data_IF_074482546564
#
_entry.id   IF_074482546564
#
_cell.length_a   1.000
_cell.length_b   1.000
_cell.length_c   1.000
_cell.angle_alpha   90.00
_cell.angle_beta   90.00
_cell.angle_gamma   90.00
#
_symmetry.space_group_name_H-M   'P 1'
#
loop_
_entity.id
_entity.type
_entity.pdbx_description
1 polymer ?
#
# COMPACT_ATOMS: atom_id res chain seq x y z
N UNK A 1 0.27 13.36 -26.13
CA UNK A 1 -0.78 12.59 -25.16
C UNK A 1 -0.28 11.47 -25.44
N UNK A 2 0.44 10.23 -24.68
CA UNK A 2 0.76 9.08 -25.02
C UNK A 2 -0.20 7.90 -25.29
N UNK A 3 -1.50 7.62 -26.18
CA UNK A 3 -2.08 6.77 -25.75
C UNK A 3 -1.88 5.02 -25.31
N UNK A 4 -1.34 4.99 -24.46
CA UNK A 4 -0.91 3.84 -23.93
C UNK A 4 -2.32 2.95 -24.89
N UNK A 5 -1.46 1.61 -25.42
CA UNK A 5 -2.65 0.84 -25.78
C UNK A 5 -3.37 0.16 -24.12
N UNK A 6 -4.82 -0.34 -24.50
CA UNK A 6 -5.38 -1.01 -23.13
C UNK A 6 -4.61 -2.21 -22.79
N UNK A 7 -3.65 -3.14 -23.36
CA UNK A 7 -3.09 -4.26 -23.23
C UNK A 7 -2.05 -4.20 -22.00
N UNK A 8 -1.74 -2.97 -21.82
CA UNK A 8 -0.69 -3.01 -20.69
C UNK A 8 -0.36 -2.92 -19.38
N UNK A 9 -2.35 -3.80 -18.92
CA UNK A 9 -2.40 -3.68 -17.55
C UNK A 9 -3.59 -4.76 -17.71
N UNK A 10 -2.87 -5.70 -16.55
CA UNK A 10 -3.92 -6.84 -16.59
C UNK A 10 -5.37 -6.51 -15.56
N UNK A 11 -5.92 -6.13 -16.83
CA UNK A 11 -7.29 -5.59 -15.94
C UNK A 11 -7.86 -6.79 -14.59
N UNK A 12 -7.65 -7.96 -14.85
CA UNK A 12 -8.47 -8.90 -13.29
C UNK A 12 -6.67 -8.70 -12.42
N UNK A 13 -5.88 -8.44 -12.76
CA UNK A 13 -4.94 -8.12 -11.61
C UNK A 13 -5.43 -6.79 -10.51
N UNK A 14 -5.49 -5.39 -11.72
CA UNK A 14 -6.28 -4.47 -11.33
C UNK A 14 -7.75 -4.56 -10.70
N UNK A 15 -8.03 -5.48 -10.67
CA UNK A 15 -9.53 -5.71 -10.47
C UNK A 15 -9.64 -5.99 -9.25
N UNK A 16 -8.29 -6.91 -9.01
CA UNK A 16 -7.93 -7.39 -7.67
C UNK A 16 -7.66 -6.92 -6.83
N UNK A 17 -6.71 -5.82 -6.86
CA UNK A 17 -6.19 -5.17 -6.09
C UNK A 17 -7.02 -4.07 -5.45
N UNK A 18 -8.31 -3.53 -6.58
CA UNK A 18 -9.45 -2.77 -6.77
C UNK A 18 -10.42 -2.91 -5.16
N UNK A 19 -10.29 -4.36 -5.53
CA UNK A 19 -11.76 -4.82 -4.37
C UNK A 19 -10.38 -4.95 -2.98
N UNK A 20 -9.10 -5.38 -3.26
CA UNK A 20 -8.89 -5.12 -1.65
C UNK A 20 -8.70 -3.79 -1.56
N UNK A 21 -8.30 -2.82 -2.16
CA UNK A 21 -8.18 -1.36 -1.49
C UNK A 21 -10.19 -0.35 -0.98
N UNK A 22 -11.10 -1.51 -2.01
CA UNK A 22 -12.08 -1.11 -1.75
C UNK A 22 -12.81 -1.70 -0.57
N UNK A 23 -11.85 -2.95 0.21
CA UNK A 23 -12.29 -3.57 1.12
C UNK A 23 -11.71 -2.70 2.38
N UNK A 24 -10.94 -1.83 2.19
CA UNK A 24 -9.95 -1.29 3.72
C UNK A 24 -11.07 0.36 3.21
N UNK A 25 -11.49 0.42 2.13
CA UNK A 25 -12.13 1.76 2.26
C UNK A 25 -14.04 1.52 2.84
N UNK A 26 -14.37 0.28 2.74
CA UNK A 26 -15.40 -0.19 3.26
C UNK A 26 -15.61 -0.09 5.01
N UNK A 27 -14.29 -0.13 5.39
CA UNK A 27 -14.32 -0.34 6.80
C UNK A 27 -14.13 1.41 7.35
N UNK A 28 -14.06 2.38 6.52
CA UNK A 28 -14.03 3.39 7.12
C UNK A 28 -15.58 4.19 7.62
N UNK A 29 -15.39 5.28 8.60
CA UNK A 29 -16.66 5.76 8.93
C UNK A 29 -17.37 6.23 7.92
N UNK A 30 -18.77 6.07 8.38
CA UNK A 30 -19.77 6.86 7.03
C UNK A 30 -19.44 8.36 6.69
N UNK A 31 -19.53 9.15 5.68
CA UNK A 31 -19.08 10.43 5.76
C UNK A 31 -17.79 11.11 5.59
N UNK A 32 -16.77 10.06 5.60
CA UNK A 32 -15.14 10.39 5.92
C UNK A 32 -14.65 10.86 3.76
N UNK A 33 -15.33 10.32 3.03
CA UNK A 33 -14.30 10.91 1.73
C UNK A 33 -14.80 12.31 1.51
N UNK A 34 -15.67 12.63 1.88
CA UNK A 34 -16.22 14.44 1.72
C UNK A 34 -15.24 15.23 2.53
N UNK A 35 -15.28 14.36 3.53
CA UNK A 35 -14.23 15.58 4.67
C UNK A 35 -12.49 15.23 3.98
N UNK A 36 -12.38 14.21 2.89
CA UNK A 36 -11.10 14.09 2.84
C UNK A 36 -10.91 15.43 1.52
N UNK A 37 -12.10 15.28 0.64
CA UNK A 37 -11.96 16.16 -0.01
C UNK A 37 -11.94 17.52 0.20
N UNK A 38 -12.75 18.07 1.64
CA UNK A 38 -12.94 19.21 2.28
C UNK A 38 -11.51 19.74 2.55
N UNK A 39 -10.38 18.91 2.58
CA UNK A 39 -9.00 19.33 3.51
C UNK A 39 -8.80 19.37 5.17
N UNK A 40 -9.96 18.56 5.44
CA UNK A 40 -10.22 18.39 6.78
C UNK A 40 -10.12 17.20 7.37
N UNK A 41 -9.35 16.15 7.08
CA UNK A 41 -9.33 14.57 7.20
C UNK A 41 -9.65 14.34 8.67
N UNK A 42 -10.29 13.50 9.15
CA UNK A 42 -9.73 12.76 10.62
C UNK A 42 -8.84 11.62 10.30
N UNK A 43 -8.04 12.28 11.77
CA UNK A 43 -6.65 11.85 11.43
C UNK A 43 -6.48 10.09 11.24
N UNK A 44 -7.60 9.50 11.82
CA UNK A 44 -7.57 7.87 11.53
C UNK A 44 -8.09 7.64 9.96
N UNK A 45 -8.57 8.60 9.26
CA UNK A 45 -9.00 8.51 7.92
C UNK A 45 -7.81 9.10 7.21
N UNK A 46 -7.21 9.88 7.35
CA UNK A 46 -5.55 10.05 7.08
C UNK A 46 -4.67 8.99 7.05
N UNK A 47 -4.98 8.53 8.49
CA UNK A 47 -3.91 7.61 8.31
C UNK A 47 -4.43 6.05 7.60
N UNK A 48 -5.42 5.97 7.02
CA UNK A 48 -6.18 4.85 6.70
C UNK A 48 -5.39 4.82 4.66
N UNK A 49 -5.82 6.54 4.63
CA UNK A 49 -5.39 6.50 3.18
C UNK A 49 -3.77 6.83 2.99
N UNK A 50 -2.87 7.01 3.96
CA UNK A 50 -1.55 7.03 3.88
C UNK A 50 -0.92 5.66 4.12
N UNK A 51 -1.71 4.47 5.05
CA UNK A 51 -1.77 3.06 4.38
C UNK A 51 -2.25 2.48 3.35
N UNK A 52 -3.14 3.06 2.58
CA UNK A 52 -3.60 2.69 1.14
C UNK A 52 -2.11 2.83 0.36
N UNK A 53 -1.72 3.82 0.21
CA UNK A 53 -0.38 4.69 -0.68
C UNK A 53 0.50 3.32 -0.59
N UNK A 54 0.76 3.43 0.88
CA UNK A 54 2.09 2.34 1.16
C UNK A 54 1.45 0.74 0.35
N UNK A 55 0.18 1.04 0.96
CA UNK A 55 0.04 -0.53 -0.14
C UNK A 55 0.00 -0.99 -1.68
N UNK A 56 -0.26 0.48 -2.16
CA UNK A 56 -0.07 0.84 -3.69
C UNK A 56 1.07 0.76 -4.35
N UNK A 57 1.82 1.66 -3.50
CA UNK A 57 3.15 1.35 -3.62
C UNK A 57 4.02 0.08 -3.72
N UNK A 58 3.44 -0.71 -2.79
CA UNK A 58 4.21 -1.74 -2.45
C UNK A 58 3.86 -2.90 -3.10
N UNK A 59 2.50 -2.89 -3.67
CA UNK A 59 2.24 -3.88 -5.05
C UNK A 59 2.80 -3.58 -6.54
N UNK A 60 2.98 -2.59 -6.88
CA UNK A 60 3.33 -1.80 -7.75
C UNK A 60 5.27 -2.08 -7.95
N UNK A 61 5.62 -2.02 -6.94
CA UNK A 61 7.05 -2.54 -7.03
C UNK A 61 7.38 -4.06 -6.55
N UNK A 62 6.19 -4.97 -6.45
CA UNK A 62 6.68 -5.86 -6.23
C UNK A 62 6.01 -6.92 -7.29
N UNK A 63 4.81 -6.15 -8.42
CA UNK A 63 3.90 -7.03 -9.25
C UNK A 63 4.65 -7.51 -10.29
N UNK A 64 3.97 -8.20 -10.72
CA UNK A 64 5.25 -8.68 -11.47
C UNK A 64 4.69 -8.01 -13.56
N UNK A 65 5.74 -8.49 -14.36
CA UNK A 65 5.49 -7.59 -16.10
C UNK A 65 3.90 -8.09 -16.50
N UNK A 66 3.64 -9.48 -16.11
CA UNK A 66 2.38 -9.92 -16.51
C UNK A 66 1.07 -9.30 -16.03
N UNK A 67 1.39 -8.71 -14.94
CA UNK A 67 0.10 -8.34 -13.94
C UNK A 67 0.38 -6.42 -14.78
N UNK A 68 1.58 -5.64 -14.62
CA UNK A 68 1.56 -4.46 -15.15
C UNK A 68 2.86 -4.28 -15.57
N UNK A 69 3.04 -3.70 -16.74
CA UNK A 69 3.97 -3.61 -17.90
C UNK A 69 5.47 -2.66 -16.80
N UNK A 70 6.24 -2.75 -17.24
CA UNK A 70 7.28 -2.55 -16.17
C UNK A 70 7.31 -0.57 -16.16
N UNK A 71 7.20 -0.44 -17.34
CA UNK A 71 7.35 1.01 -17.67
C UNK A 71 6.32 2.15 -17.18
N UNK A 72 5.14 1.22 -17.30
CA UNK A 72 3.58 1.52 -16.65
C UNK A 72 3.45 1.62 -14.95
N UNK A 73 3.99 0.71 -13.98
CA UNK A 73 4.21 0.53 -12.74
C UNK A 73 5.35 1.89 -12.51
N UNK A 74 6.34 2.14 -13.15
CA UNK A 74 7.49 3.17 -12.56
C UNK A 74 6.55 4.80 -13.10
N UNK A 75 5.64 4.71 -13.76
CA UNK A 75 4.99 6.04 -14.33
C UNK A 75 3.50 6.10 -12.95
N UNK A 76 3.33 5.39 -12.99
CA UNK A 76 2.47 5.14 -11.75
C UNK A 76 3.32 5.14 -9.64
N UNK A 77 4.42 5.00 -10.70
CA UNK A 77 4.92 5.54 -8.97
C UNK A 77 5.87 6.96 -9.10
N UNK A 78 6.11 6.85 -9.78
CA UNK A 78 6.65 8.63 -10.43
C UNK A 78 5.12 9.66 -9.95
N UNK A 79 4.28 8.91 -10.19
CA UNK A 79 2.52 10.10 -10.27
C UNK A 79 2.52 9.77 -8.76
N UNK A 80 3.19 9.32 -7.57
CA UNK A 80 2.55 9.22 -6.20
C UNK A 80 2.53 11.33 -5.86
N UNK A 81 3.67 12.04 -6.44
CA UNK A 81 3.85 12.91 -6.07
C UNK A 81 4.03 13.65 -4.84
N UNK A 82 4.92 13.18 -4.21
CA UNK A 82 5.26 13.18 -2.45
C UNK A 82 6.81 14.50 -2.59
N UNK A 83 7.31 14.81 -3.74
CA UNK A 83 7.99 15.81 -3.44
C UNK A 83 7.85 17.17 -3.61
N UNK A 84 6.71 17.77 -3.72
CA UNK A 84 5.32 18.85 -3.14
C UNK A 84 5.18 18.75 -1.89
N UNK A 85 5.45 17.94 -0.84
CA UNK A 85 4.90 18.21 0.59
C UNK A 85 5.84 19.51 1.18
N UNK A 86 5.39 20.40 1.73
CA UNK A 86 5.94 21.03 2.52
C UNK A 86 6.35 20.68 3.64
N UNK A 87 7.53 20.94 4.61
CA UNK A 87 7.96 20.29 5.83
C UNK A 87 7.13 20.10 6.92
N UNK A 88 6.24 21.02 7.15
CA UNK A 88 5.09 20.22 8.02
C UNK A 88 4.47 19.41 7.59
N UNK A 89 3.88 19.02 6.61
CA UNK A 89 3.30 17.84 5.69
C UNK A 89 4.15 16.54 5.63
N UNK A 90 5.54 17.05 4.95
CA UNK A 90 6.58 15.36 5.55
C UNK A 90 6.69 14.95 6.55
N UNK A 91 6.75 15.98 7.35
CA UNK A 91 6.46 15.72 8.75
C UNK A 91 5.77 14.94 10.05
N UNK A 92 4.51 15.49 9.70
CA UNK A 92 3.05 15.14 9.64
C UNK A 92 3.06 13.20 8.59
N UNK A 93 3.10 13.25 7.42
CA UNK A 93 3.22 12.10 6.59
C UNK A 93 4.08 10.90 7.62
N UNK A 94 5.56 11.09 7.80
CA UNK A 94 6.36 10.79 8.80
C UNK A 94 5.88 10.05 10.31
N UNK A 95 5.49 10.85 10.80
CA UNK A 95 4.62 10.84 12.17
C UNK A 95 3.72 9.86 12.16
N UNK A 96 2.63 9.45 10.98
CA UNK A 96 1.67 8.51 10.83
C UNK A 96 2.33 7.55 10.47
N UNK A 97 3.25 7.45 9.44
CA UNK A 97 4.21 6.17 9.02
C UNK A 97 4.46 5.33 10.09
N UNK A 98 5.49 5.81 11.16
CA UNK A 98 5.70 5.14 12.51
C UNK A 98 4.89 4.73 13.45
N UNK A 99 3.68 5.81 13.39
CA UNK A 99 2.32 5.20 14.32
C UNK A 99 1.91 3.65 13.20
N UNK A 100 1.72 3.86 12.22
CA UNK A 100 1.08 2.79 11.33
C UNK A 100 2.14 1.39 11.90
N UNK A 101 3.61 2.00 11.76
CA UNK A 101 4.87 0.71 11.57
C UNK A 101 4.46 0.08 12.87
N UNK A 102 4.21 0.69 13.72
CA UNK A 102 4.46 0.72 15.40
C UNK A 102 3.13 -0.16 15.53
N UNK A 103 2.29 -0.01 15.10
CA UNK A 103 1.33 -0.48 15.58
C UNK A 103 0.39 -2.26 14.46
N UNK A 104 1.00 -1.53 13.44
CA UNK A 104 1.61 -2.83 12.48
C UNK A 104 1.18 -4.26 13.08
N UNK A 105 0.43 -5.25 13.20
CA UNK A 105 0.65 -6.70 13.69
C UNK A 105 1.20 -7.57 12.13
N UNK A 106 1.26 -7.52 10.83
CA UNK A 106 2.20 -8.31 9.88
C UNK A 106 3.72 -7.84 9.98
N UNK A 107 4.22 -9.08 9.86
CA UNK A 107 5.28 -8.43 9.81
C UNK A 107 5.97 -7.97 8.33
N UNK A 108 5.37 -8.07 7.16
CA UNK A 108 5.62 -8.07 5.91
C UNK A 108 5.34 -6.56 5.73
N UNK A 109 3.75 -6.14 6.31
CA UNK A 109 3.28 -4.72 6.07
C UNK A 109 4.11 -3.83 6.60
N UNK A 110 4.56 -3.91 8.01
CA UNK A 110 5.14 -3.12 9.07
C UNK A 110 6.78 -2.79 8.52
N UNK A 111 6.84 -3.74 7.84
CA UNK A 111 8.80 -3.50 7.02
C UNK A 111 8.21 -2.39 6.27
N UNK A 112 7.36 -2.73 5.08
CA UNK A 112 7.03 -1.90 4.06
C UNK A 112 6.30 -0.37 4.87
N UNK A 113 5.94 -0.21 5.72
CA UNK A 113 5.98 0.82 6.64
C UNK A 113 6.87 1.85 6.48
N UNK A 114 7.56 1.03 7.17
CA UNK A 114 9.13 1.35 7.42
C UNK A 114 10.05 1.93 6.46
N UNK A 115 10.12 1.25 5.18
CA UNK A 115 10.65 1.25 4.04
C UNK A 115 10.04 2.37 3.25
N UNK A 116 9.03 2.72 3.10
CA UNK A 116 8.23 3.62 2.18
C UNK A 116 8.78 4.90 2.09
N UNK A 117 9.13 5.15 3.34
CA UNK A 117 9.80 6.57 3.68
C UNK A 117 10.87 6.81 2.63
N UNK A 118 11.85 5.58 2.78
CA UNK A 118 13.42 5.75 2.13
C UNK A 118 12.77 5.51 0.90
N UNK A 119 12.01 4.83 0.20
CA UNK A 119 11.76 4.52 -1.14
C UNK A 119 10.73 5.48 -1.50
N UNK A 120 10.72 6.66 -1.19
CA UNK A 120 9.77 7.95 -1.83
C UNK A 120 10.65 8.71 -1.43
N UNK A 121 12.33 8.73 -1.11
CA UNK A 121 12.79 9.74 -0.83
C UNK A 121 12.49 10.75 0.41
N UNK A 122 11.57 10.52 0.87
CA UNK A 122 10.86 11.08 2.03
C UNK A 122 12.31 11.34 3.77
N UNK A 123 13.35 10.23 3.65
CA UNK A 123 14.46 9.94 4.29
C UNK A 123 15.61 9.58 3.67
N UNK A 124 16.87 9.94 3.85
CA UNK A 124 17.89 9.60 3.22
C UNK A 124 18.25 7.98 3.50
N UNK A 125 17.89 7.64 5.10
CA UNK A 125 18.89 6.52 5.52
C UNK A 125 17.40 5.69 5.19
N UNK A 126 17.77 4.06 4.79
CA UNK A 126 17.13 3.00 4.94
C UNK A 126 17.02 2.69 6.31
N UNK A 127 15.46 1.80 6.28
CA UNK A 127 15.49 0.79 7.53
C UNK A 127 16.93 0.31 8.33
N UNK A 128 17.36 0.12 9.20
CA UNK A 128 18.04 -0.82 10.01
C UNK A 128 17.78 -2.45 9.77
N UNK A 129 16.71 -2.77 9.40
CA UNK A 129 15.75 -3.86 9.22
C UNK A 129 16.09 -4.90 8.77
N UNK A 130 16.49 -6.43 8.99
CA UNK A 130 16.65 -7.34 8.11
C UNK A 130 15.58 -7.04 6.67
N UNK A 131 15.99 -7.29 5.52
CA UNK A 131 15.44 -6.87 4.37
C UNK A 131 14.44 -8.26 3.88
N UNK A 132 13.07 -8.59 4.11
CA UNK A 132 12.30 -9.75 3.88
C UNK A 132 12.46 -9.98 2.57
N UNK A 133 12.46 -11.28 2.11
CA UNK A 133 11.48 -11.57 0.62
C UNK A 133 10.40 -10.83 0.62
N UNK A 134 10.25 -9.78 -0.16
CA UNK A 134 9.40 -8.38 -0.44
C UNK A 134 8.27 -9.38 -1.22
N UNK A 135 7.69 -9.76 -0.92
CA UNK A 135 5.69 -9.93 -1.57
C UNK A 135 4.85 -9.10 -1.50
N UNK A 136 4.10 -8.67 -2.26
CA UNK A 136 2.70 -8.14 -1.88
C UNK A 136 1.91 -9.18 -1.42
N UNK A 137 0.99 -9.02 0.07
CA UNK A 137 0.04 -9.77 0.33
C UNK A 137 -1.09 -8.66 0.98
N UNK A 138 -2.38 -9.00 0.27
CA UNK A 138 -3.78 -8.24 0.10
C UNK A 138 -3.96 -7.74 1.99
N UNK A 139 -4.53 -6.80 2.23
CA UNK A 139 -4.88 -6.39 3.25
C UNK A 139 -5.65 -7.52 4.04
N UNK A 140 -6.44 -8.25 3.45
CA UNK A 140 -7.50 -9.30 3.70
C UNK A 140 -7.04 -10.04 4.60
N UNK A 141 -6.13 -10.83 3.76
CA UNK A 141 -4.90 -11.88 4.41
C UNK A 141 -4.17 -11.22 5.31
N UNK A 142 -3.78 -10.53 5.87
CA UNK A 142 -2.96 -10.05 7.11
C UNK A 142 -4.05 -9.90 8.13
N UNK A 143 -4.80 -9.69 8.56
CA UNK A 143 -5.89 -10.08 9.44
C UNK A 143 -5.87 -11.76 10.40
N UNK A 144 -6.24 -12.25 9.38
CA UNK A 144 -5.66 -13.43 9.63
C UNK A 144 -4.39 -14.26 9.82
N UNK A 145 -4.18 -13.61 11.03
CA UNK A 145 -2.37 -14.13 11.45
C UNK A 145 -2.05 -15.48 11.20
N UNK A 146 -0.93 -15.58 11.13
CA UNK A 146 0.08 -16.63 10.16
C UNK A 146 -0.60 -17.74 10.63
N UNK A 147 -1.71 -18.37 9.65
CA UNK A 147 -2.50 -19.48 9.85
C UNK A 147 -1.25 -20.50 10.60
N UNK A 148 -1.13 -20.79 11.59
CA UNK A 148 -0.98 -21.93 12.64
C UNK A 148 -1.08 -23.38 11.69
N UNK A 149 -0.33 -24.49 11.22
CA UNK A 149 -0.32 -25.04 10.16
C UNK A 149 -1.70 -26.13 10.86
N UNK A 150 -2.74 -25.88 10.12
CA UNK A 150 -3.84 -26.79 9.93
C UNK A 150 -3.13 -28.03 8.49
N UNK A 151 -2.72 -28.35 9.50
CA UNK A 151 -2.57 -29.65 8.51
C UNK A 151 -4.05 -30.25 8.04
N UNK A 152 -4.58 -30.92 6.65
CA UNK A 152 -5.49 -31.83 6.92
C UNK A 152 -6.43 -31.33 6.20
N UNK A 153 -6.47 -30.86 4.54
CA UNK A 153 -7.33 -31.08 3.70
C UNK A 153 -7.06 -32.24 2.73
N UNK A 154 -7.23 -33.49 3.35
CA UNK A 154 -7.61 -34.45 2.62
C UNK A 154 -9.01 -33.93 2.53
N UNK A 155 -9.72 -34.43 0.98
CA UNK A 155 -10.77 -35.03 0.62
C UNK A 155 -11.12 -34.88 -1.16
N UNK A 156 -9.75 -35.76 -1.48
CA UNK A 156 -10.63 -35.92 -2.53
C UNK A 156 -11.55 -37.40 -2.48
N UNK A 157 -12.71 -37.52 -3.16
CA UNK A 157 -12.65 -37.97 -4.47
C UNK A 157 -13.12 -37.37 -6.04
#
# INVERSE_FOLDING_TARGET
MDHYPDDQVNSTAVASIRRSMDWVLEQLPAGQRDRLESGDPDPAVLATVIGLLVDIVWWLDTCTDEEVDPDVAVKLLESVGIDGLSGGQRQRLLEILGHLAASEQHDLRRYELRFFPFAMGLVVDEPDDERPVRRWVPPEARIAGPAGDSAGLSLWP
#
